data_IF_733581226662
#
_entry.id   IF_733581226662
#
_cell.length_a   1.000
_cell.length_b   1.000
_cell.length_c   1.000
_cell.angle_alpha   90.00
_cell.angle_beta   90.00
_cell.angle_gamma   90.00
#
_symmetry.space_group_name_H-M   'P 1'
#
loop_
_entity.id
_entity.type
_entity.pdbx_description
1 polymer ?
#
# COMPACT_ATOMS: atom_id res chain seq x y z
N UNK A 1 -11.27 38.94 38.71
CA UNK A 1 -10.20 39.55 38.78
C UNK A 1 -10.04 40.13 40.36
N UNK A 2 -8.82 40.31 41.25
CA UNK A 2 -7.36 40.91 40.69
C UNK A 2 -6.37 39.22 40.95
N UNK A 3 -5.58 39.26 39.75
CA UNK A 3 -4.58 40.60 39.56
C UNK A 3 -3.02 40.39 40.38
N UNK A 4 -1.83 40.00 40.16
CA UNK A 4 -0.79 40.52 40.30
C UNK A 4 -0.11 39.55 41.76
N UNK A 5 1.45 39.54 41.82
CA UNK A 5 2.74 39.67 40.78
C UNK A 5 3.86 38.77 41.12
N UNK A 6 4.58 38.18 40.43
CA UNK A 6 6.19 38.45 41.21
C UNK A 6 6.65 37.65 39.96
N UNK A 7 7.00 38.92 39.37
CA UNK A 7 8.74 39.13 38.69
C UNK A 7 9.67 39.23 39.01
N UNK A 8 10.96 38.39 38.31
CA UNK A 8 12.62 38.91 38.29
C UNK A 8 13.32 37.88 39.28
N UNK A 9 14.50 37.19 39.02
CA UNK A 9 15.24 37.55 37.83
C UNK A 9 16.46 36.94 37.10
N UNK A 10 16.81 36.79 35.91
CA UNK A 10 18.23 36.81 35.24
C UNK A 10 19.15 36.41 35.79
N UNK A 11 20.15 35.22 35.66
CA UNK A 11 21.21 35.48 34.84
C UNK A 11 22.19 34.65 34.85
N UNK A 12 22.60 34.09 33.33
CA UNK A 12 23.86 34.01 32.94
C UNK A 12 24.41 32.68 33.49
N UNK A 13 24.31 31.62 31.86
CA UNK A 13 25.45 31.59 31.40
C UNK A 13 26.78 30.98 31.12
N UNK A 14 26.77 30.02 30.62
CA UNK A 14 28.42 28.93 30.45
C UNK A 14 28.42 28.54 28.75
N UNK A 15 29.28 29.17 28.20
CA UNK A 15 29.91 28.73 26.59
C UNK A 15 31.27 27.86 27.31
N UNK A 16 31.27 26.88 26.81
CA UNK A 16 32.82 25.98 26.35
C UNK A 16 32.28 24.97 25.39
N UNK A 17 32.59 25.35 24.51
CA UNK A 17 34.27 25.13 23.66
C UNK A 17 34.63 23.66 23.31
N UNK A 18 34.52 23.14 22.05
CA UNK A 18 35.51 22.47 21.18
C UNK A 18 36.29 21.94 21.84
N UNK A 19 36.42 20.02 21.61
CA UNK A 19 37.66 19.77 20.93
C UNK A 19 37.55 18.50 20.28
N UNK A 20 37.61 19.00 18.85
CA UNK A 20 38.50 18.02 17.92
C UNK A 20 39.19 16.90 18.48
N UNK A 21 39.42 15.61 17.80
CA UNK A 21 40.49 15.26 17.85
C UNK A 21 40.02 13.90 16.89
N UNK A 22 40.68 13.94 15.51
CA UNK A 22 40.63 13.44 14.55
C UNK A 22 41.79 12.24 14.93
N UNK A 23 40.50 11.03 14.47
CA UNK A 23 41.78 9.68 14.67
C UNK A 23 41.77 9.10 13.01
N UNK A 24 42.98 8.45 12.41
CA UNK A 24 43.57 8.40 11.42
C UNK A 24 42.62 6.96 10.32
N UNK A 25 42.51 7.50 9.58
CA UNK A 25 41.93 6.66 8.13
C UNK A 25 42.86 5.33 8.03
N UNK A 26 42.55 4.54 7.91
CA UNK A 26 43.00 2.70 7.43
C UNK A 26 42.12 2.43 6.21
N UNK A 27 42.75 2.99 5.02
CA UNK A 27 42.39 2.75 3.78
C UNK A 27 42.84 1.24 3.80
N UNK A 28 42.13 -0.18 3.68
CA UNK A 28 42.17 -1.23 3.01
C UNK A 28 41.76 -1.38 1.78
N UNK A 29 42.68 -1.71 1.04
CA UNK A 29 42.63 -2.09 -0.36
C UNK A 29 42.11 -3.25 -0.55
N UNK A 30 41.11 -3.86 -1.00
CA UNK A 30 40.35 -5.37 -0.64
C UNK A 30 40.57 -5.54 -2.44
N UNK A 31 41.63 -6.22 -2.75
CA UNK A 31 42.41 -7.31 -4.11
C UNK A 31 40.69 -7.71 -5.15
N UNK A 32 40.43 -7.12 -6.22
CA UNK A 32 39.70 -7.63 -7.09
C UNK A 32 39.68 -8.55 -8.03
N UNK A 33 39.51 -9.74 -7.66
CA UNK A 33 40.04 -10.61 -8.90
C UNK A 33 39.14 -11.30 -10.15
N UNK A 34 39.47 -10.35 -11.05
CA UNK A 34 39.74 -11.24 -12.38
C UNK A 34 38.30 -11.77 -13.27
N UNK A 35 37.38 -10.76 -13.41
CA UNK A 35 36.84 -11.29 -14.80
C UNK A 35 36.86 -11.68 -15.87
N UNK A 36 36.96 -12.77 -16.48
CA UNK A 36 37.54 -13.53 -17.70
C UNK A 36 36.69 -13.55 -18.48
N UNK A 37 36.50 -13.08 -19.67
CA UNK A 37 35.70 -12.79 -21.10
C UNK A 37 35.12 -14.07 -21.19
N UNK A 38 34.26 -14.76 -21.16
CA UNK A 38 33.65 -15.88 -21.65
C UNK A 38 33.04 -15.30 -23.47
N UNK A 39 33.71 -15.48 -24.32
CA UNK A 39 33.50 -15.19 -25.70
C UNK A 39 32.40 -16.08 -26.18
N UNK A 40 31.19 -15.86 -27.20
CA UNK A 40 31.10 -16.32 -28.64
C UNK A 40 31.11 -17.67 -28.40
N UNK A 41 29.86 -18.09 -28.78
CA UNK A 41 29.82 -19.15 -29.81
C UNK A 41 28.07 -19.22 -30.39
N UNK A 42 28.05 -19.78 -31.77
CA UNK A 42 26.79 -19.89 -32.38
C UNK A 42 25.63 -19.60 -32.20
N UNK A 43 25.52 -18.94 -33.21
CA UNK A 43 24.82 -18.69 -34.33
C UNK A 43 23.98 -20.01 -34.98
N UNK A 44 22.68 -20.10 -34.71
CA UNK A 44 21.44 -20.88 -35.72
C UNK A 44 20.63 -20.29 -36.18
N UNK A 45 20.55 -20.16 -37.54
CA UNK A 45 19.11 -19.52 -38.39
C UNK A 45 18.44 -21.37 -38.40
N UNK A 46 17.31 -20.67 -37.90
CA UNK A 46 16.10 -21.54 -38.43
C UNK A 46 15.30 -20.87 -38.82
N UNK A 47 15.11 -20.11 -40.56
CA UNK A 47 14.14 -20.44 -41.48
C UNK A 47 13.15 -21.41 -41.29
N UNK A 48 11.81 -21.27 -41.36
CA UNK A 48 10.89 -21.96 -41.99
C UNK A 48 9.67 -21.40 -42.52
N UNK A 49 9.64 -21.12 -43.80
CA UNK A 49 8.21 -20.57 -44.33
C UNK A 49 7.48 -21.27 -44.26
N UNK A 50 6.15 -20.99 -44.48
CA UNK A 50 5.23 -21.28 -45.52
C UNK A 50 3.95 -22.18 -45.28
N UNK A 51 2.74 -21.89 -44.85
CA UNK A 51 1.80 -22.47 -45.05
C UNK A 51 0.48 -22.29 -45.78
N UNK A 52 0.39 -21.62 -46.70
CA UNK A 52 -0.77 -21.27 -47.13
C UNK A 52 -1.81 -22.41 -47.10
N UNK A 53 -3.31 -21.87 -46.35
CA UNK A 53 -4.23 -22.38 -47.08
C UNK A 53 -5.97 -21.47 -46.96
N UNK A 54 -5.85 -21.17 -47.94
CA UNK A 54 -7.22 -20.30 -47.87
C UNK A 54 -8.39 -20.87 -47.71
N UNK A 55 -9.36 -20.26 -46.73
CA UNK A 55 -10.59 -21.28 -47.32
C UNK A 55 -11.33 -19.21 -47.53
N UNK A 56 -12.25 -19.85 -48.40
CA UNK A 56 -12.98 -18.87 -48.99
C UNK A 56 -14.64 -19.40 -48.49
N UNK A 57 -15.08 -17.57 -48.29
CA UNK A 57 -16.57 -17.85 -48.29
C UNK A 57 -17.23 -17.87 -47.57
N UNK A 58 -18.19 -16.85 -46.43
CA UNK A 58 -19.43 -16.51 -47.15
C UNK A 58 -19.56 -15.22 -46.31
N UNK A 59 -19.87 -14.14 -47.47
CA UNK A 59 -20.47 -12.89 -47.17
C UNK A 59 -22.01 -13.19 -46.96
N UNK A 60 -22.71 -13.07 -45.84
CA UNK A 60 -24.30 -12.69 -45.42
C UNK A 60 -24.19 -11.01 -44.62
N UNK A 61 -24.59 -10.44 -45.86
CA UNK A 61 -24.94 -9.02 -45.23
C UNK A 61 -26.50 -9.40 -45.03
N UNK A 62 -26.23 -8.81 -43.72
CA UNK A 62 -27.60 -8.36 -43.23
C UNK A 62 -27.47 -7.15 -42.87
N UNK A 63 -28.53 -6.60 -43.05
CA UNK A 63 -29.06 -4.94 -43.15
C UNK A 63 -29.21 -4.62 -41.34
N UNK A 64 -29.14 -3.49 -41.05
CA UNK A 64 -29.30 -2.44 -40.30
C UNK A 64 -30.09 -3.25 -38.71
N UNK A 65 -28.84 -2.86 -37.67
CA UNK A 65 -29.22 -2.67 -36.59
C UNK A 65 -28.10 -1.72 -36.25
N UNK A 66 -27.99 -0.11 -36.29
CA UNK A 66 -27.15 0.52 -35.88
C UNK A 66 -27.22 0.60 -34.32
N UNK A 67 -26.92 -0.14 -33.20
CA UNK A 67 -26.47 -0.03 -31.96
C UNK A 67 -25.64 0.90 -32.28
N UNK A 68 -25.99 2.44 -31.97
CA UNK A 68 -25.46 3.64 -31.16
C UNK A 68 -24.64 2.40 -30.31
N UNK A 69 -23.47 2.52 -30.79
CA UNK A 69 -22.65 2.80 -29.45
C UNK A 69 -22.37 4.23 -28.68
N UNK A 70 -23.48 4.27 -27.53
CA UNK A 70 -23.62 5.40 -26.61
C UNK A 70 -22.02 4.87 -26.34
N UNK A 71 -21.11 5.61 -26.29
CA UNK A 71 -20.08 6.10 -26.28
C UNK A 71 -20.24 6.82 -24.73
N UNK A 72 -20.82 6.76 -23.79
CA UNK A 72 -21.03 7.62 -22.26
C UNK A 72 -20.14 7.90 -22.09
N UNK A 73 -19.47 9.37 -22.51
CA UNK A 73 -18.68 10.15 -22.60
C UNK A 73 -19.32 10.53 -21.02
N UNK A 74 -18.49 9.48 -20.11
CA UNK A 74 -18.16 10.32 -18.52
C UNK A 74 -18.50 11.82 -18.56
N UNK A 75 -19.54 12.55 -17.57
CA UNK A 75 -19.48 13.51 -17.89
C UNK A 75 -18.34 13.74 -16.95
N UNK A 76 -17.60 14.45 -17.16
CA UNK A 76 -16.49 15.06 -16.25
C UNK A 76 -17.58 16.40 -15.31
N UNK A 77 -16.69 15.46 -14.19
CA UNK A 77 -17.83 16.13 -12.93
C UNK A 77 -18.50 15.10 -12.03
N UNK A 78 -18.79 13.80 -12.71
CA UNK A 78 -20.04 13.16 -12.13
C UNK A 78 -19.32 12.32 -10.89
N UNK A 79 -19.61 12.65 -9.94
CA UNK A 79 -18.99 11.64 -8.30
C UNK A 79 -19.31 10.85 -8.39
N UNK A 80 -18.66 9.45 -8.67
CA UNK A 80 -19.11 7.93 -8.04
C UNK A 80 -18.86 7.62 -6.37
N UNK A 81 -19.91 7.37 -5.59
CA UNK A 81 -19.59 6.10 -4.10
C UNK A 81 -18.84 5.48 -3.91
N UNK A 82 -18.11 4.67 -3.54
CA UNK A 82 -17.18 3.78 -3.26
C UNK A 82 -18.12 2.88 -2.30
N UNK A 83 -18.61 1.49 -3.32
CA UNK A 83 -19.70 0.28 -2.24
C UNK A 83 -18.15 -0.18 -1.22
N UNK A 84 -18.49 0.16 0.15
CA UNK A 84 -17.86 -0.50 1.12
C UNK A 84 -16.71 -0.25 1.13
N UNK A 85 -16.02 1.31 0.88
CA UNK A 85 -15.19 1.95 1.67
C UNK A 85 -15.75 2.89 2.77
N UNK A 86 -15.67 3.43 3.83
CA UNK A 86 -16.47 4.37 4.47
C UNK A 86 -14.98 5.33 4.74
N UNK A 87 -15.38 6.91 4.98
CA UNK A 87 -14.71 7.51 5.60
C UNK A 87 -15.06 8.59 6.98
N UNK A 88 -14.34 8.70 7.21
CA UNK A 88 -14.51 9.52 8.86
C UNK A 88 -15.12 10.61 8.34
N UNK A 89 -15.78 11.24 8.90
CA UNK A 89 -16.22 12.57 9.29
C UNK A 89 -15.91 13.31 10.37
N UNK A 90 -16.04 14.46 10.35
CA UNK A 90 -16.15 15.67 11.28
C UNK A 90 -16.64 15.20 12.64
N UNK A 91 -17.60 14.54 12.81
CA UNK A 91 -18.83 14.22 13.74
C UNK A 91 -18.12 12.53 14.54
N UNK A 92 -16.99 12.15 13.50
CA UNK A 92 -16.66 10.98 14.08
C UNK A 92 -17.42 10.00 13.14
N UNK A 93 -18.36 9.96 12.61
CA UNK A 93 -19.07 9.25 12.07
C UNK A 93 -18.37 8.88 10.82
N UNK A 94 -18.79 7.95 10.29
CA UNK A 94 -18.30 7.01 8.69
C UNK A 94 -19.43 6.96 8.12
N UNK A 95 -19.25 7.50 6.26
CA UNK A 95 -19.82 7.53 5.18
C UNK A 95 -19.29 6.88 4.48
N UNK A 96 -19.83 7.04 3.20
CA UNK A 96 -19.11 6.08 1.98
C UNK A 96 -18.23 7.24 1.37
N UNK A 97 -17.08 6.60 0.83
CA UNK A 97 -16.39 7.54 0.14
C UNK A 97 -16.88 7.60 -1.15
N UNK A 98 -16.95 9.28 -1.41
CA UNK A 98 -17.53 9.41 -2.95
C UNK A 98 -15.91 10.35 -3.77
N UNK A 99 -16.02 10.09 -4.83
CA UNK A 99 -14.40 10.00 -5.74
C UNK A 99 -14.98 10.61 -7.16
N UNK A 100 -14.19 11.41 -7.58
CA UNK A 100 -14.33 11.70 -9.08
C UNK A 100 -13.43 10.78 -10.07
N UNK A 101 -13.76 9.48 -10.74
CA UNK A 101 -13.22 8.75 -11.70
C UNK A 101 -11.93 9.73 -12.36
N UNK A 102 -11.80 10.69 -13.08
CA UNK A 102 -10.94 11.29 -13.52
C UNK A 102 -9.52 11.59 -13.05
N UNK A 103 -9.58 11.84 -11.51
CA UNK A 103 -8.72 12.75 -10.61
C UNK A 103 -8.76 11.86 -9.22
N UNK A 104 -9.15 10.80 -9.03
CA UNK A 104 -9.03 9.92 -7.65
C UNK A 104 -7.65 9.22 -7.95
N UNK A 105 -7.16 8.44 -6.79
CA UNK A 105 -6.05 7.82 -6.48
C UNK A 105 -6.05 6.55 -7.27
N UNK A 106 -5.55 5.54 -7.97
CA UNK A 106 -5.63 4.76 -8.48
C UNK A 106 -5.71 3.19 -7.43
N UNK A 107 -5.97 3.01 -6.01
CA UNK A 107 -6.58 2.70 -5.41
C UNK A 107 -8.06 2.23 -5.66
N UNK A 108 -8.54 3.42 -5.49
CA UNK A 108 -10.10 3.76 -5.20
C UNK A 108 -10.59 2.90 -7.00
N UNK A 109 -9.70 3.82 -8.15
CA UNK A 109 -10.25 3.52 -8.83
C UNK A 109 -10.49 2.02 -9.47
N UNK A 110 -9.58 1.26 -9.28
CA UNK A 110 -9.15 -0.19 -9.68
C UNK A 110 -9.37 -1.36 -8.50
N UNK A 111 -10.45 -0.63 -7.45
CA UNK A 111 -10.68 -1.75 -6.04
C UNK A 111 -9.42 -2.59 -5.30
N UNK A 112 -8.00 -1.70 -4.79
CA UNK A 112 -7.18 -1.53 -4.50
C UNK A 112 -6.89 -1.26 -3.62
N UNK A 113 -7.41 -1.10 -2.77
CA UNK A 113 -7.50 0.28 -1.92
C UNK A 113 -6.51 0.04 -0.91
N UNK A 114 -5.69 -1.11 -0.80
CA UNK A 114 -4.46 -2.12 0.13
C UNK A 114 -3.26 -1.09 -0.84
N UNK A 115 -2.98 -1.05 -2.27
CA UNK A 115 -2.23 -1.08 -2.79
C UNK A 115 -1.55 -1.47 -3.38
N UNK A 116 -1.92 -3.40 -3.31
CA UNK A 116 -1.23 -4.39 -3.69
C UNK A 116 -0.69 -4.54 -4.77
N UNK A 117 0.67 -5.19 -5.21
CA UNK A 117 1.17 -5.29 -6.49
C UNK A 117 1.02 -6.64 -6.94
N UNK A 118 0.90 -6.71 -8.20
CA UNK A 118 0.22 -7.87 -9.13
C UNK A 118 1.75 -8.67 -8.83
N UNK A 119 1.53 -10.13 -9.49
CA UNK A 119 2.18 -11.01 -8.51
C UNK A 119 3.62 -10.89 -8.38
N UNK A 120 4.14 -11.44 -7.44
CA UNK A 120 5.32 -11.73 -6.72
C UNK A 120 5.06 -13.12 -5.89
N UNK A 121 5.77 -14.02 -6.54
CA UNK A 121 6.16 -15.52 -6.50
C UNK A 121 4.59 -16.85 -6.84
N UNK A 122 3.37 -16.71 -7.30
CA UNK A 122 2.77 -18.05 -7.64
C UNK A 122 1.50 -17.68 -8.83
N UNK A 123 1.69 -16.41 -9.46
CA UNK A 123 0.85 -16.28 -10.05
C UNK A 123 -0.37 -15.28 -10.04
N UNK A 124 -1.47 -14.46 -10.44
CA UNK A 124 -1.91 -13.63 -10.25
C UNK A 124 -2.95 -13.73 -8.97
N UNK A 125 -2.87 -12.62 -8.30
CA UNK A 125 -4.28 -12.98 -7.19
C UNK A 125 -5.50 -13.64 -7.65
N UNK A 126 -6.07 -13.93 -6.65
CA UNK A 126 -7.74 -14.12 -7.30
C UNK A 126 -8.62 -12.98 -7.61
N UNK A 127 -9.47 -12.60 -8.41
CA UNK A 127 -9.82 -11.59 -8.70
C UNK A 127 -9.31 -10.58 -9.64
N UNK A 128 -8.03 -10.52 -10.01
CA UNK A 128 -7.01 -9.64 -10.67
C UNK A 128 -7.52 -9.72 -12.03
N UNK A 129 -7.75 -8.81 -12.14
CA UNK A 129 -8.28 -8.36 -13.91
C UNK A 129 -6.91 -7.63 -14.54
N UNK A 130 -5.97 -6.79 -13.82
CA UNK A 130 -5.38 -6.44 -14.47
C UNK A 130 -4.17 -5.95 -13.39
N UNK A 131 -3.10 -4.98 -14.13
CA UNK A 131 -1.95 -4.75 -13.20
C UNK A 131 -1.75 -2.91 -14.09
N UNK A 132 -1.21 -2.26 -13.32
CA UNK A 132 -0.41 -1.00 -14.23
C UNK A 132 0.93 -1.37 -14.14
N UNK A 133 1.84 -0.19 -15.11
CA UNK A 133 3.01 0.21 -15.15
C UNK A 133 4.11 -0.48 -14.12
N UNK A 134 3.14 0.31 -13.27
CA UNK A 134 4.19 -0.17 -11.63
C UNK A 134 3.96 -1.12 -11.30
N UNK A 135 2.97 -2.17 -11.63
CA UNK A 135 2.77 -3.00 -11.29
C UNK A 135 1.24 -3.57 -9.88
N UNK A 136 1.00 -2.23 -9.64
CA UNK A 136 -0.25 -2.12 -8.75
C UNK A 136 -1.75 -3.05 -9.60
N UNK A 137 -2.41 -4.00 -8.86
CA UNK A 137 -2.96 -4.78 -9.65
C UNK A 137 -4.51 -4.23 -9.31
N UNK A 138 -5.03 -4.47 -10.25
CA UNK A 138 -6.80 -4.01 -10.51
C UNK A 138 -7.24 -5.26 -10.08
N UNK A 139 -8.28 -5.13 -9.09
CA UNK A 139 -9.48 -6.06 -8.84
C UNK A 139 -10.59 -6.15 -9.51
N UNK A 140 -11.50 -7.03 -9.42
CA UNK A 140 -12.71 -7.08 -10.12
C UNK A 140 -14.07 -6.29 -9.11
N UNK A 141 -13.46 -6.92 -7.90
CA UNK A 141 -14.13 -6.68 -6.65
C UNK A 141 -13.63 -6.76 -5.42
N UNK A 142 -13.63 -4.84 -4.33
CA UNK A 142 -12.14 -4.80 -3.50
C UNK A 142 -12.21 -6.04 -2.36
N UNK A 143 -13.33 -7.17 -2.11
CA UNK A 143 -13.45 -8.09 -1.66
C UNK A 143 -12.17 -8.79 -1.97
N UNK A 144 -11.68 -9.17 -3.02
CA UNK A 144 -10.73 -9.71 -3.49
C UNK A 144 -9.23 -8.98 -3.22
N UNK A 145 -9.33 -7.62 -3.29
CA UNK A 145 -7.91 -6.82 -2.74
C UNK A 145 -7.76 -7.09 -1.01
N UNK A 146 -8.58 -6.80 -0.59
CA UNK A 146 -8.62 -7.35 1.13
C UNK A 146 -8.59 -8.69 1.39
N UNK A 147 -9.10 -9.84 0.37
CA UNK A 147 -8.60 -10.92 0.65
C UNK A 147 -7.14 -11.26 0.64
N UNK A 148 -6.17 -10.49 -0.44
CA UNK A 148 -4.92 -10.68 -0.84
C UNK A 148 -4.17 -10.18 -0.06
N UNK A 149 -4.14 -9.19 0.70
CA UNK A 149 -4.07 -8.50 2.05
C UNK A 149 -3.80 -9.53 2.86
N UNK A 150 -4.94 -10.00 3.53
CA UNK A 150 -4.95 -10.51 4.28
C UNK A 150 -4.09 -12.44 3.99
N UNK A 151 -4.13 -12.57 2.95
CA UNK A 151 -3.41 -13.81 2.59
C UNK A 151 -1.72 -13.38 2.14
N UNK A 152 -1.41 -12.05 2.05
CA UNK A 152 0.07 -11.52 2.47
C UNK A 152 0.46 -11.72 3.34
N UNK A 153 -0.50 -11.03 4.74
CA UNK A 153 -0.11 -11.08 5.91
C UNK A 153 0.58 -12.15 6.56
N UNK A 154 -0.17 -13.15 5.94
CA UNK A 154 -0.29 -14.61 6.52
C UNK A 154 0.97 -15.33 6.04
N UNK A 155 1.37 -14.42 4.60
CA UNK A 155 2.63 -15.34 4.42
C UNK A 155 3.93 -14.63 4.96
N UNK A 156 3.54 -12.92 5.11
CA UNK A 156 4.84 -12.58 6.25
C UNK A 156 4.99 -12.86 7.43
N UNK A 157 4.20 -13.86 8.10
CA UNK A 157 4.22 -14.28 9.42
C UNK A 157 4.51 -15.42 9.18
N UNK A 158 4.22 -16.57 8.37
CA UNK A 158 4.99 -17.67 7.94
C UNK A 158 6.37 -17.72 7.46
N UNK A 159 6.87 -17.24 6.07
CA UNK A 159 7.96 -16.68 5.43
C UNK A 159 8.82 -15.61 6.49
N UNK A 160 8.76 -14.83 7.09
CA UNK A 160 9.28 -13.61 7.35
C UNK A 160 9.32 -13.61 9.28
N UNK A 161 8.28 -14.06 9.74
CA UNK A 161 8.08 -13.67 11.12
C UNK A 161 7.73 -12.89 11.88
N UNK A 162 7.19 -11.97 10.68
CA UNK A 162 6.97 -10.78 10.39
C UNK A 162 5.65 -10.33 11.57
N UNK A 163 5.18 -10.38 13.39
CA UNK A 163 4.29 -10.19 13.52
C UNK A 163 4.05 -9.13 14.36
N UNK A 164 4.85 -8.07 14.45
CA UNK A 164 4.13 -6.72 14.90
C UNK A 164 3.84 -6.23 13.72
N UNK A 165 3.12 -5.43 14.34
CA UNK A 165 2.83 -4.24 13.09
C UNK A 165 3.79 -3.54 12.67
N UNK A 166 5.11 -3.13 13.51
CA UNK A 166 5.92 -2.35 12.80
C UNK A 166 7.07 -3.67 11.84
N UNK A 167 6.99 -4.41 12.18
CA UNK A 167 7.88 -5.69 11.24
C UNK A 167 6.63 -5.65 9.67
N UNK A 168 5.61 -6.34 9.89
CA UNK A 168 4.66 -5.89 9.09
C UNK A 168 4.76 -4.88 8.18
N UNK A 169 4.71 -4.04 8.39
CA UNK A 169 4.47 -2.46 8.16
C UNK A 169 6.18 -2.11 7.49
N UNK A 170 7.43 -2.47 7.72
CA UNK A 170 8.51 -1.93 7.26
C UNK A 170 8.42 -3.41 6.06
N UNK A 171 8.06 -4.62 6.22
CA UNK A 171 7.70 -5.55 4.76
C UNK A 171 6.86 -4.87 3.49
N UNK A 172 6.01 -4.01 4.82
CA UNK A 172 4.61 -4.53 3.52
C UNK A 172 5.57 -2.80 2.47
N UNK A 173 5.89 -1.38 3.21
CA UNK A 173 6.49 -0.37 2.66
C UNK A 173 8.14 -0.18 3.29
N UNK A 174 8.44 -0.64 2.68
CA UNK A 174 10.37 -0.81 3.04
C UNK A 174 10.88 0.63 3.17
N UNK A 175 11.60 0.90 4.33
CA UNK A 175 12.60 2.29 4.58
C UNK A 175 13.16 2.76 2.95
N UNK A 176 12.87 3.88 3.26
CA UNK A 176 13.05 4.95 2.10
C UNK A 176 11.20 4.69 1.13
N UNK A 177 10.20 3.90 1.08
CA UNK A 177 9.02 4.16 0.76
C UNK A 177 8.28 5.34 1.83
N UNK A 178 7.58 6.27 0.70
CA UNK A 178 7.50 7.56 1.55
C UNK A 178 5.58 7.34 1.57
N UNK A 179 5.13 5.89 1.13
CA UNK A 179 3.53 5.92 1.58
C UNK A 179 3.81 5.99 2.93
N UNK A 180 3.30 7.34 3.67
CA UNK A 180 2.65 7.66 4.59
C UNK A 180 3.77 8.33 5.81
N UNK A 181 5.16 9.32 5.30
CA UNK A 181 5.74 9.98 5.84
C UNK A 181 5.33 11.10 6.58
N UNK A 182 4.74 11.01 7.57
CA UNK A 182 4.36 12.53 8.00
C UNK A 182 4.94 13.84 7.87
N UNK A 183 6.08 13.91 7.98
CA UNK A 183 7.06 14.68 7.83
C UNK A 183 7.26 15.58 6.38
N UNK A 184 6.61 14.83 5.46
CA UNK A 184 6.84 15.76 3.92
C UNK A 184 5.72 16.18 3.51
N UNK A 185 5.62 17.62 3.50
CA UNK A 185 4.02 17.99 3.16
C UNK A 185 3.70 16.75 1.58
N UNK A 186 2.57 16.82 1.18
CA UNK A 186 2.08 16.31 -0.13
C UNK A 186 3.10 16.61 -1.60
N UNK A 187 3.22 17.77 -1.67
CA UNK A 187 3.72 18.41 -2.92
C UNK A 187 5.43 17.42 -3.18
N UNK A 188 5.95 17.23 -1.35
CA UNK A 188 7.54 17.05 -1.94
C UNK A 188 7.67 15.22 -1.42
N UNK A 189 6.36 14.55 -1.49
CA UNK A 189 6.06 12.73 -1.61
C UNK A 189 6.53 12.64 -3.13
N UNK A 190 7.59 11.74 -3.51
CA UNK A 190 8.08 10.85 -4.44
C UNK A 190 7.87 9.94 -4.57
N UNK A 191 7.11 9.20 -5.22
CA UNK A 191 6.89 7.71 -6.07
C UNK A 191 8.29 7.25 -5.55
N UNK A 192 8.56 6.35 -5.16
CA UNK A 192 9.59 5.63 -4.50
C UNK A 192 11.04 5.59 -4.18
N UNK A 193 10.87 7.01 -2.73
CA UNK A 193 12.42 6.91 -2.16
C UNK A 193 12.07 7.98 -1.94
N UNK A 194 13.01 7.98 -0.10
CA UNK A 194 13.59 8.95 0.20
C UNK A 194 13.20 9.25 1.85
N UNK A 195 12.57 8.48 2.52
CA UNK A 195 11.67 9.08 3.85
C UNK A 195 12.66 8.69 4.58
N UNK A 196 13.92 9.23 5.46
CA UNK A 196 14.95 9.12 6.60
C UNK A 196 14.23 8.65 7.74
N UNK A 197 12.89 9.13 8.07
CA UNK A 197 12.27 8.72 9.18
C UNK A 197 12.09 7.58 9.48
N UNK A 198 11.29 6.82 8.26
CA UNK A 198 10.86 5.61 8.58
C UNK A 198 11.86 4.61 8.53
N UNK A 199 13.46 4.98 8.17
CA UNK A 199 14.64 4.17 8.56
C UNK A 199 14.77 3.96 10.37
N UNK A 200 14.79 4.63 10.69
CA UNK A 200 14.90 4.70 11.83
C UNK A 200 13.80 4.42 12.95
N UNK A 201 12.67 4.65 12.83
CA UNK A 201 11.45 4.88 13.42
C UNK A 201 10.50 3.96 12.58
N UNK A 202 9.38 3.08 13.75
CA UNK A 202 8.42 2.52 13.36
C UNK A 202 7.66 3.61 11.90
N UNK A 203 6.81 2.76 10.64
CA UNK A 203 6.23 4.06 10.41
C UNK A 203 5.10 4.13 10.78
N UNK A 204 4.36 5.62 10.94
CA UNK A 204 3.21 5.97 11.45
C UNK A 204 2.12 4.84 11.18
N UNK A 205 1.86 4.49 10.26
CA UNK A 205 1.00 3.42 9.53
C UNK A 205 1.04 2.54 10.76
N UNK A 206 2.05 1.74 11.26
CA UNK A 206 2.40 0.78 12.39
C UNK A 206 2.24 1.74 13.81
N UNK A 207 2.26 2.36 13.62
CA UNK A 207 1.35 3.16 14.92
C UNK A 207 0.43 3.09 14.97
N UNK A 208 -0.40 3.40 14.11
CA UNK A 208 -1.70 4.14 13.99
C UNK A 208 -2.44 2.36 14.03
N UNK A 209 -1.52 0.94 13.47
CA UNK A 209 -2.27 -0.13 13.36
C UNK A 209 -2.59 -0.70 14.81
N UNK A 210 -1.19 -0.35 15.17
CA UNK A 210 -0.84 -1.74 16.80
C UNK A 210 -1.61 -0.55 17.48
N UNK A 211 -2.08 0.46 17.88
CA UNK A 211 -2.86 1.48 18.72
C UNK A 211 -4.36 1.32 18.48
N UNK A 212 -4.75 0.95 16.98
CA UNK A 212 -6.16 0.81 17.25
C UNK A 212 -6.52 -0.67 17.41
N UNK A 213 -5.01 -1.34 17.45
CA UNK A 213 -5.15 -3.23 17.83
C UNK A 213 -4.93 -3.22 19.62
N UNK A 214 -4.99 -1.89 20.08
CA UNK A 214 -4.91 -2.08 21.25
C UNK A 214 -3.48 -2.84 22.08
N UNK A 215 -2.27 -2.73 20.68
CA UNK A 215 -1.19 -3.10 21.61
C UNK A 215 0.24 -1.80 21.07
N UNK A 216 1.37 -2.26 21.51
CA UNK A 216 2.13 -1.13 21.22
C UNK A 216 2.99 -2.05 19.53
N UNK A 217 3.78 -0.90 19.23
CA UNK A 217 4.25 -1.40 17.57
C UNK A 217 4.71 -2.40 17.16
N UNK A 218 5.24 -3.04 18.67
CA UNK A 218 6.25 -4.35 18.57
C UNK A 218 5.99 -5.52 19.13
N UNK A 219 4.89 -5.14 20.00
CA UNK A 219 4.01 -6.08 19.90
C UNK A 219 3.61 -7.15 19.11
N UNK A 220 3.37 -8.54 19.74
CA UNK A 220 3.25 -9.84 18.01
C UNK A 220 1.46 -9.08 18.42
N UNK A 221 0.44 -9.12 16.98
CA UNK A 221 -0.67 -8.93 16.78
C UNK A 221 -1.12 -10.33 16.85
N UNK A 222 -0.93 -11.48 16.84
CA UNK A 222 -1.36 -12.50 16.78
C UNK A 222 -2.34 -12.72 15.88
N UNK A 223 -2.58 -12.35 14.63
CA UNK A 223 -3.03 -12.10 13.70
C UNK A 223 -3.71 -13.56 13.55
N UNK A 224 -2.91 -14.43 13.37
CA UNK A 224 -3.04 -15.89 12.73
C UNK A 224 -2.84 -17.11 13.44
N UNK A 225 -3.85 -17.84 14.09
CA UNK A 225 -3.60 -18.75 15.26
C UNK A 225 -2.87 -19.92 14.02
N UNK A 226 -2.77 -21.57 14.79
CA UNK A 226 -2.50 -22.61 14.10
C UNK A 226 -3.54 -22.97 12.90
N UNK A 227 -2.75 -23.55 11.73
CA UNK A 227 -2.86 -23.59 10.41
C UNK A 227 -3.26 -22.18 9.58
N UNK A 228 -3.02 -21.27 10.10
CA UNK A 228 -2.39 -19.97 9.52
C UNK A 228 -4.18 -19.52 9.24
N UNK A 229 -5.14 -19.73 10.01
CA UNK A 229 -6.70 -19.52 10.52
C UNK A 229 -6.98 -17.97 11.03
N UNK A 230 -7.14 -16.94 10.99
CA UNK A 230 -7.27 -15.80 11.44
C UNK A 230 -8.26 -16.18 13.17
N UNK A 231 -7.15 -15.53 14.05
CA UNK A 231 -7.15 -15.62 15.56
C UNK A 231 -7.83 -14.22 15.87
N UNK A 232 -7.32 -12.81 15.18
CA UNK A 232 -7.77 -11.79 16.01
C UNK A 232 -8.71 -11.13 15.00
N UNK A 233 -9.68 -11.01 14.33
CA UNK A 233 -10.33 -10.53 13.35
C UNK A 233 -10.33 -9.33 13.85
N UNK A 234 -10.48 -8.41 14.76
CA UNK A 234 -9.99 -7.00 15.33
C UNK A 234 -9.10 -6.42 14.65
N UNK A 235 -8.03 -7.02 15.30
CA UNK A 235 -6.90 -6.89 15.26
C UNK A 235 -6.25 -6.62 13.79
N UNK A 236 -6.50 -7.47 13.12
CA UNK A 236 -6.02 -7.62 11.47
C UNK A 236 -7.10 -6.88 11.06
N UNK A 237 -8.49 -6.31 11.28
CA UNK A 237 -8.91 -5.05 10.73
C UNK A 237 -8.58 -4.05 11.38
N UNK A 238 -7.93 -3.54 12.65
CA UNK A 238 -7.31 -2.57 12.24
C UNK A 238 -6.13 -1.95 11.78
N UNK A 239 -5.39 -2.80 11.75
CA UNK A 239 -4.43 -3.05 10.70
C UNK A 239 -4.63 -2.92 9.08
N UNK A 240 -5.76 -3.67 8.57
CA UNK A 240 -6.33 -3.36 7.23
C UNK A 240 -6.74 -2.02 6.94
N UNK A 241 -7.31 -1.49 8.00
CA UNK A 241 -7.97 0.23 8.06
C UNK A 241 -6.95 1.12 8.11
N UNK A 242 -5.92 0.88 9.12
CA UNK A 242 -4.77 1.75 9.08
C UNK A 242 -3.66 1.69 7.54
N UNK A 243 -3.32 0.66 6.75
CA UNK A 243 -3.40 0.44 5.57
C UNK A 243 -4.00 1.26 4.53
N UNK A 244 -5.63 0.71 4.61
CA UNK A 244 -6.21 1.59 3.99
C UNK A 244 -6.45 3.18 3.75
N UNK A 245 -6.27 3.71 5.42
CA UNK A 245 -6.47 5.13 5.05
C UNK A 245 -4.60 5.64 4.93
N UNK A 246 -3.89 4.89 4.79
CA UNK A 246 -2.72 4.95 4.26
C UNK A 246 -2.53 5.59 3.01
N UNK A 247 -3.13 4.04 2.04
CA UNK A 247 -2.94 4.03 0.83
C UNK A 247 -4.19 5.13 0.06
N UNK A 248 -5.27 5.13 0.51
CA UNK A 248 -6.10 5.72 -0.34
C UNK A 248 -5.56 7.48 -0.21
N UNK A 249 -5.31 7.88 1.23
CA UNK A 249 -4.53 9.34 1.28
C UNK A 249 -5.47 10.48 1.86
N UNK A 250 -5.07 11.47 2.35
CA UNK A 250 -5.91 12.32 2.71
C UNK A 250 -7.31 12.84 2.43
N UNK A 251 -7.25 12.64 0.84
CA UNK A 251 -8.01 13.73 0.19
C UNK A 251 -9.43 12.79 0.15
N UNK A 252 -9.17 11.19 0.82
CA UNK A 252 -10.82 10.79 0.59
C UNK A 252 -10.80 10.46 1.84
N UNK A 253 -9.55 9.87 2.93
CA UNK A 253 -9.46 9.07 3.75
C UNK A 253 -8.73 10.19 5.18
N UNK A 254 -9.73 11.06 5.81
CA UNK A 254 -8.80 11.75 6.63
C UNK A 254 -7.95 11.25 7.49
N UNK A 255 -6.64 12.19 7.76
CA UNK A 255 -5.82 11.54 8.38
C UNK A 255 -5.80 12.06 10.25
N UNK A 256 -5.53 11.46 10.91
CA UNK A 256 -5.02 11.93 12.20
C UNK A 256 -3.79 13.28 12.38
N UNK A 257 -4.42 14.08 13.32
CA UNK A 257 -3.27 14.98 13.41
C UNK A 257 -2.00 13.69 14.19
N UNK A 258 -0.79 14.27 14.50
CA UNK A 258 0.46 13.42 14.79
C UNK A 258 -0.38 13.42 16.45
N UNK A 259 -0.11 12.14 17.21
CA UNK A 259 -0.33 12.18 18.15
C UNK A 259 -1.67 11.46 19.01
N UNK A 260 -2.98 11.55 17.45
CA UNK A 260 -4.09 10.94 17.91
C UNK A 260 -4.19 9.39 17.21
N UNK A 261 -4.94 8.72 17.66
CA UNK A 261 -5.21 7.47 17.12
C UNK A 261 -6.29 6.91 16.29
N UNK A 262 -6.62 7.68 15.57
CA UNK A 262 -8.03 7.33 15.19
C UNK A 262 -7.92 6.91 13.60
N UNK A 263 -8.53 6.31 12.97
CA UNK A 263 -8.26 5.51 11.89
C UNK A 263 -9.07 6.44 10.36
N UNK A 264 -9.18 6.98 9.55
CA UNK A 264 -9.14 7.68 8.46
C UNK A 264 -10.54 7.20 7.64
N UNK A 265 -9.87 5.87 7.28
CA UNK A 265 -11.11 5.27 6.24
C UNK A 265 -11.55 3.64 6.94
N UNK A 266 -12.29 3.14 6.43
CA UNK A 266 -12.88 2.23 7.21
C UNK A 266 -13.27 1.05 5.60
N UNK A 267 -12.69 -0.19 5.75
CA UNK A 267 -13.52 -1.08 4.89
C UNK A 267 -15.24 -1.79 6.03
N UNK A 268 -15.98 -1.78 5.37
CA UNK A 268 -17.18 -1.79 5.79
C UNK A 268 -17.29 -3.43 5.79
N UNK A 269 -18.04 -3.92 6.83
CA UNK A 269 -18.34 -4.92 7.19
C UNK A 269 -19.11 -5.90 6.32
N UNK A 270 -19.62 -5.63 5.49
CA UNK A 270 -19.72 -6.67 3.86
C UNK A 270 -18.45 -6.90 3.52
N UNK A 271 -17.68 -6.27 2.80
CA UNK A 271 -16.68 -6.55 2.16
C UNK A 271 -16.02 -7.31 3.10
N UNK A 272 -15.27 -6.81 4.36
CA UNK A 272 -14.49 -7.66 5.07
C UNK A 272 -14.88 -9.31 4.87
N UNK A 273 -16.01 -9.45 5.38
CA UNK A 273 -17.34 -10.34 5.59
C UNK A 273 -17.23 -11.49 4.59
N UNK A 274 -17.10 -10.47 3.02
CA UNK A 274 -16.68 -11.63 1.69
C UNK A 274 -15.25 -11.64 1.76
N UNK A 275 -14.65 -11.13 1.89
CA UNK A 275 -12.68 -11.21 2.04
C UNK A 275 -12.73 -12.54 2.87
N UNK A 276 -12.93 -12.45 4.06
CA UNK A 276 -12.89 -13.19 5.03
C UNK A 276 -13.28 -15.22 4.77
N UNK A 277 -14.33 -14.86 3.97
CA UNK A 277 -15.36 -15.72 3.09
C UNK A 277 -14.15 -16.35 1.83
N UNK A 278 -14.01 -15.66 1.77
CA UNK A 278 -12.91 -16.24 0.50
C UNK A 278 -11.24 -16.09 0.65
N UNK A 279 -10.92 -16.02 1.84
CA UNK A 279 -10.36 -16.41 2.14
C UNK A 279 -10.08 -18.31 2.98
N UNK A 280 -11.03 -18.26 3.66
CA UNK A 280 -11.27 -19.58 4.43
C UNK A 280 -11.42 -20.67 3.68
N UNK A 281 -12.19 -20.57 1.67
CA UNK A 281 -12.13 -21.55 0.87
C UNK A 281 -10.99 -21.91 0.16
N UNK A 282 -9.94 -21.99 0.66
CA UNK A 282 -8.54 -22.45 0.18
C UNK A 282 -8.47 -23.07 1.13
N UNK A 283 -8.43 -23.52 2.53
CA UNK A 283 -8.01 -24.50 3.34
C UNK A 283 -8.12 -25.78 3.09
#
# INVERSE_FOLDING_TARGET
MPLQEAMGRIRRGTRARSRLLAGPTAVLRGSHPDRRPIGSDAMIHRLFQAGCALALASALTFPGAALAQGDAGIRRGEQRTVSGLLARQESGAFEAVTFDPGSAPFGLRNNNWVGLKGPNLSGRWPGQTGANANGFARFDDPAYAVRAFIDLMQQYQARHNARSAADILRRYAPPGDCSGAPSVPPSERREGGGCVENETTPPVTAVRAARAAGVQPTEDLDLFGPEGRIKHPDRLRALLDAVVTQEIGPSHCPQPPRGESWIGCRVDDAVYGRAVDLFGRQG
#
